data_IF_883466466700
#
_entry.id   IF_883466466700
#
_cell.length_a   1.000
_cell.length_b   1.000
_cell.length_c   1.000
_cell.angle_alpha   90.00
_cell.angle_beta   90.00
_cell.angle_gamma   90.00
#
_symmetry.space_group_name_H-M   'P 1'
#
loop_
_entity.id
_entity.type
_entity.pdbx_description
1 polymer ?
#
# COMPACT_ATOMS: atom_id res chain seq x y z
N UNK A 1 25.02 -33.42 -28.29
CA UNK A 1 25.09 -33.22 -26.51
C UNK A 1 25.21 -32.07 -26.34
N UNK A 2 24.26 -31.43 -26.36
CA UNK A 2 23.80 -29.83 -25.66
C UNK A 2 23.31 -30.49 -24.79
N UNK A 3 23.35 -29.98 -23.84
CA UNK A 3 22.68 -30.15 -21.68
C UNK A 3 22.25 -28.77 -21.92
N UNK A 4 20.79 -29.60 -21.42
CA UNK A 4 19.20 -28.15 -21.47
C UNK A 4 19.63 -28.13 -19.85
N UNK A 5 19.64 -26.66 -19.16
CA UNK A 5 19.71 -25.91 -18.12
C UNK A 5 18.40 -26.04 -17.30
N UNK A 6 18.01 -26.73 -16.14
CA UNK A 6 16.20 -26.97 -15.32
C UNK A 6 16.20 -25.18 -15.22
N UNK A 7 15.04 -24.48 -15.78
CA UNK A 7 14.47 -23.56 -15.10
C UNK A 7 13.23 -22.86 -15.55
N UNK A 8 13.49 -22.41 -16.57
CA UNK A 8 11.71 -21.86 -16.93
C UNK A 8 11.06 -21.47 -18.07
N UNK A 9 11.72 -22.63 -19.27
CA UNK A 9 11.08 -22.33 -20.49
C UNK A 9 9.98 -23.96 -21.07
N UNK A 10 9.35 -24.26 -20.20
CA UNK A 10 8.57 -25.52 -20.82
C UNK A 10 7.86 -25.20 -21.34
N UNK A 11 7.52 -25.15 -22.71
CA UNK A 11 6.05 -24.72 -23.42
C UNK A 11 5.41 -26.43 -22.54
N UNK A 12 4.00 -25.34 -22.43
CA UNK A 12 2.39 -25.69 -22.21
C UNK A 12 2.21 -26.44 -23.89
N UNK A 13 2.13 -27.65 -24.09
CA UNK A 13 1.54 -28.54 -24.95
C UNK A 13 -0.28 -28.99 -24.44
N UNK A 14 -1.02 -28.30 -25.60
CA UNK A 14 -2.32 -28.28 -25.84
C UNK A 14 -2.17 -29.52 -26.82
N UNK A 15 -2.34 -30.76 -26.54
CA UNK A 15 -2.32 -32.08 -27.39
C UNK A 15 -0.87 -32.76 -27.52
N UNK A 16 -0.90 -32.38 -29.36
CA UNK A 16 0.49 -32.51 -29.74
C UNK A 16 1.20 -31.63 -30.44
N UNK A 17 0.73 -30.53 -30.02
CA UNK A 17 1.37 -28.89 -30.84
C UNK A 17 1.65 -28.40 -28.96
N UNK A 18 2.93 -27.62 -29.52
CA UNK A 18 3.32 -26.72 -28.80
C UNK A 18 2.97 -25.01 -29.28
N UNK A 19 1.81 -24.74 -27.77
CA UNK A 19 1.19 -23.50 -27.75
C UNK A 19 1.59 -22.42 -28.20
N UNK A 20 1.98 -21.75 -29.63
CA UNK A 20 3.03 -21.15 -29.81
C UNK A 20 3.11 -19.45 -29.12
N UNK A 21 2.14 -19.26 -28.72
CA UNK A 21 2.04 -17.81 -27.71
C UNK A 21 1.56 -18.24 -26.29
N UNK A 22 1.98 -19.57 -25.63
CA UNK A 22 1.85 -19.88 -24.44
C UNK A 22 2.83 -18.67 -23.36
N UNK A 23 3.90 -18.53 -23.71
CA UNK A 23 4.45 -16.82 -22.98
C UNK A 23 3.58 -15.71 -22.80
N UNK A 24 3.43 -15.28 -23.97
CA UNK A 24 1.97 -13.91 -24.13
C UNK A 24 0.77 -13.79 -23.11
N UNK A 25 0.54 -15.57 -23.15
CA UNK A 25 -0.89 -15.50 -22.64
C UNK A 25 -0.69 -15.34 -20.93
N UNK A 26 0.57 -15.91 -20.99
CA UNK A 26 0.86 -15.92 -19.11
C UNK A 26 1.47 -14.43 -18.63
N UNK A 27 1.85 -13.92 -19.79
CA UNK A 27 2.75 -12.50 -19.84
C UNK A 27 1.07 -11.22 -19.19
N UNK A 28 0.33 -11.98 -19.63
CA UNK A 28 -1.35 -11.10 -19.60
C UNK A 28 -1.51 -11.29 -17.91
N UNK A 29 -1.63 -12.65 -17.35
CA UNK A 29 -1.37 -12.89 -15.78
C UNK A 29 0.27 -12.45 -14.86
N UNK A 30 1.06 -12.32 -15.92
CA UNK A 30 2.31 -11.59 -15.18
C UNK A 30 1.91 -9.88 -14.78
N UNK A 31 1.27 -9.54 -15.87
CA UNK A 31 0.92 -7.99 -15.85
C UNK A 31 -0.17 -7.68 -14.99
N UNK A 32 -0.80 -8.67 -14.07
CA UNK A 32 -1.54 -8.52 -12.78
C UNK A 32 -0.38 -9.07 -11.74
N UNK A 33 0.62 -8.94 -11.80
CA UNK A 33 1.49 -9.58 -10.37
C UNK A 33 2.84 -8.51 -10.68
N UNK A 34 1.80 -6.79 -10.36
CA UNK A 34 2.99 -5.96 -10.41
C UNK A 34 2.21 -4.73 -10.60
N UNK A 35 1.36 -4.52 -10.74
CA UNK A 35 0.98 -3.20 -11.22
C UNK A 35 -0.71 -3.23 -10.82
N UNK A 36 -0.54 -2.19 -9.66
CA UNK A 36 -2.05 -2.03 -8.85
C UNK A 36 -2.97 -1.57 -10.04
N UNK A 37 -3.94 -2.88 -9.89
CA UNK A 37 -5.29 -2.37 -10.82
C UNK A 37 -5.46 -0.82 -10.41
N UNK A 38 -5.41 -0.32 -12.40
CA UNK A 38 -5.27 1.06 -12.23
C UNK A 38 -7.13 1.49 -11.93
N UNK A 39 -6.53 2.41 -10.66
CA UNK A 39 -7.62 3.07 -10.08
C UNK A 39 -8.75 3.55 -10.63
N UNK A 40 -9.80 3.23 -10.95
CA UNK A 40 -10.80 2.96 -12.22
C UNK A 40 -10.96 4.99 -11.88
N UNK A 41 -10.18 5.77 -12.86
CA UNK A 41 -9.82 7.58 -12.43
C UNK A 41 -11.09 8.25 -11.76
N UNK A 42 -10.98 7.81 -10.47
CA UNK A 42 -11.84 8.42 -9.22
C UNK A 42 -12.21 7.50 -7.88
N UNK A 43 -11.64 6.29 -7.54
CA UNK A 43 -11.88 5.47 -7.28
C UNK A 43 -10.67 5.20 -5.98
N UNK A 44 -10.98 5.59 -5.16
CA UNK A 44 -9.34 5.01 -3.85
C UNK A 44 -9.86 3.34 -3.29
N UNK A 45 -9.21 2.54 -3.60
CA UNK A 45 -9.88 1.11 -3.60
C UNK A 45 -9.17 0.69 -2.21
N UNK A 46 -10.23 -0.05 -1.75
CA UNK A 46 -9.78 -0.32 -0.18
C UNK A 46 -8.98 -1.62 0.01
N UNK A 47 -8.55 -1.36 0.72
CA UNK A 47 -7.64 -2.60 1.58
C UNK A 47 -7.93 -2.85 3.32
N UNK A 48 -9.06 -3.49 3.28
CA UNK A 48 -9.60 -4.01 4.80
C UNK A 48 -8.88 -4.47 5.47
N UNK A 49 -8.26 -4.53 6.94
CA UNK A 49 -7.51 -4.76 7.83
C UNK A 49 -8.24 -5.15 9.29
N UNK A 50 -7.83 -5.64 9.82
CA UNK A 50 -8.06 -6.41 11.27
C UNK A 50 -7.55 -6.46 12.48
N UNK A 51 -6.46 -6.29 12.21
CA UNK A 51 -5.33 -5.98 13.27
C UNK A 51 -4.34 -5.48 12.83
N UNK A 52 -2.87 -5.59 13.47
CA UNK A 52 -1.50 -4.93 13.24
C UNK A 52 -1.28 -5.01 11.92
N UNK A 53 -0.75 -3.70 11.12
CA UNK A 53 -0.54 -3.66 9.54
C UNK A 53 0.55 -3.18 9.45
N UNK A 54 1.38 -3.98 7.92
CA UNK A 54 2.49 -2.80 7.36
C UNK A 54 1.90 -2.37 5.94
N UNK A 55 1.94 -1.26 5.92
CA UNK A 55 2.02 -1.03 4.34
C UNK A 55 2.53 -1.56 3.36
N UNK A 56 1.93 -1.99 1.89
CA UNK A 56 2.85 -2.88 1.07
C UNK A 56 3.18 -1.53 -0.42
N UNK A 57 4.11 -2.10 -1.11
CA UNK A 57 4.01 -0.85 -2.41
C UNK A 57 2.93 -1.04 -3.06
N UNK A 58 1.87 -2.25 -2.63
CA UNK A 58 0.57 -2.00 -3.43
C UNK A 58 -0.24 -1.24 -3.16
N UNK A 59 -0.25 -0.99 -1.87
CA UNK A 59 -0.92 -0.01 -0.88
C UNK A 59 -0.95 1.59 -1.62
N UNK A 60 -0.41 2.03 -2.63
CA UNK A 60 0.46 3.24 -3.58
C UNK A 60 -1.45 3.64 -3.97
N UNK A 61 -1.94 4.95 -3.43
CA UNK A 61 -3.00 5.13 -4.05
C UNK A 61 -4.83 4.36 -3.86
N UNK A 62 -4.24 3.52 -2.40
CA UNK A 62 -5.48 2.93 -1.72
C UNK A 62 -5.56 3.69 -0.45
N UNK A 63 -6.61 2.94 0.32
CA UNK A 63 -7.27 3.87 1.38
C UNK A 63 -6.75 2.05 2.29
N UNK A 64 -6.20 2.63 3.75
CA UNK A 64 -6.08 1.28 4.54
C UNK A 64 -7.24 1.46 5.40
N UNK A 65 -8.42 0.54 5.40
CA UNK A 65 -9.34 0.39 6.39
C UNK A 65 -9.48 -0.57 7.61
N UNK A 66 -9.54 0.07 8.88
CA UNK A 66 -9.60 -0.19 10.01
C UNK A 66 -10.75 -1.08 10.34
N UNK A 67 -11.24 -2.59 10.45
CA UNK A 67 -12.80 -2.55 10.39
C UNK A 67 -13.02 -3.35 11.65
N UNK A 68 -11.83 -3.32 12.53
CA UNK A 68 -12.69 -3.80 14.08
C UNK A 68 -11.39 -3.21 14.92
N UNK A 69 -11.45 -3.25 15.97
CA UNK A 69 -10.40 -3.06 16.95
C UNK A 69 -9.59 -1.97 16.99
N UNK A 70 -8.75 -1.57 17.88
CA UNK A 70 -7.65 -0.60 17.79
C UNK A 70 -5.95 -0.94 17.57
N UNK A 71 -5.88 -0.48 16.37
CA UNK A 71 -4.44 -1.58 15.76
C UNK A 71 -3.52 -0.25 15.11
N UNK A 72 -2.33 -0.45 14.78
CA UNK A 72 -1.50 0.21 14.39
C UNK A 72 -1.05 -0.29 12.95
N UNK A 73 -1.20 0.60 12.13
CA UNK A 73 -0.72 0.92 11.19
C UNK A 73 0.52 1.42 10.56
N UNK A 74 0.67 0.58 9.95
CA UNK A 74 2.70 1.32 9.59
C UNK A 74 3.30 1.36 8.33
N UNK A 75 3.46 2.51 8.04
CA UNK A 75 4.23 3.07 6.62
C UNK A 75 5.32 2.59 6.85
N UNK A 76 6.24 1.70 5.88
CA UNK A 76 7.22 0.79 6.56
C UNK A 76 8.86 1.93 6.28
N UNK A 77 9.89 1.81 6.85
CA UNK A 77 10.96 3.00 5.69
C UNK A 77 10.77 2.65 4.40
N UNK A 78 11.67 3.68 4.09
CA UNK A 78 12.11 3.90 2.28
C UNK A 78 13.11 2.93 2.20
N UNK A 79 13.90 2.41 3.13
CA UNK A 79 15.00 1.35 2.76
C UNK A 79 14.24 0.03 2.68
N UNK A 80 13.19 -0.46 3.21
CA UNK A 80 12.21 -1.82 3.21
C UNK A 80 10.91 -1.64 1.92
N UNK A 81 10.69 -0.69 1.70
CA UNK A 81 9.32 -0.15 0.39
C UNK A 81 9.90 1.01 -0.20
N UNK A 82 10.41 1.07 -1.14
CA UNK A 82 10.61 2.48 -1.36
C UNK A 82 9.61 3.06 -2.29
N UNK A 83 8.69 3.68 -1.67
CA UNK A 83 7.22 4.60 -2.42
C UNK A 83 8.09 5.72 -3.11
N UNK A 84 7.15 5.65 -4.32
CA UNK A 84 7.59 7.09 -5.25
C UNK A 84 7.06 8.08 -4.71
N UNK A 85 7.77 9.49 -4.64
CA UNK A 85 7.26 10.67 -3.98
C UNK A 85 6.19 11.17 -4.84
N UNK A 86 5.26 11.65 -4.08
CA UNK A 86 3.64 11.65 -4.61
C UNK A 86 2.87 10.61 -4.57
N UNK A 87 3.69 9.48 -3.81
CA UNK A 87 2.28 7.89 -3.27
C UNK A 87 1.69 9.03 -1.95
N UNK A 88 0.08 8.46 -2.27
CA UNK A 88 -0.53 9.09 -0.99
C UNK A 88 -1.08 7.86 -0.48
N UNK A 89 -1.23 7.66 0.48
CA UNK A 89 -2.08 6.52 1.44
C UNK A 89 -3.32 6.66 2.50
N UNK A 90 -4.35 6.95 2.11
CA UNK A 90 -5.36 7.31 3.45
C UNK A 90 -5.76 6.28 4.13
N UNK A 91 -5.57 6.22 5.49
CA UNK A 91 -6.13 6.13 6.49
C UNK A 91 -7.53 5.56 7.11
N UNK A 92 -8.64 5.12 7.15
CA UNK A 92 -9.81 5.35 8.01
C UNK A 92 -10.14 4.11 8.65
N UNK A 93 -10.47 4.82 9.95
CA UNK A 93 -10.84 4.56 11.52
C UNK A 93 -12.80 4.58 11.48
N UNK A 94 -13.20 3.39 11.08
CA UNK A 94 -14.63 3.69 11.31
C UNK A 94 -15.23 2.84 12.33
N UNK A 95 -14.50 2.28 13.47
CA UNK A 95 -14.04 1.49 14.59
C UNK A 95 -15.11 1.89 15.52
N UNK A 96 -15.60 1.23 15.90
CA UNK A 96 -16.75 1.86 17.53
C UNK A 96 -16.06 2.55 18.29
N UNK A 97 -17.24 3.32 19.08
CA UNK A 97 -16.27 4.14 20.35
C UNK A 97 -15.50 3.60 21.12
N UNK A 98 -14.41 4.46 21.28
CA UNK A 98 -13.08 4.11 22.08
C UNK A 98 -11.99 3.14 21.38
N UNK A 99 -12.05 2.93 20.21
CA UNK A 99 -11.50 2.71 19.19
C UNK A 99 -10.27 3.36 18.31
N UNK A 100 -9.27 3.39 18.59
CA UNK A 100 -8.25 4.72 17.82
C UNK A 100 -7.41 3.37 16.65
N UNK A 101 -6.95 4.54 15.68
CA UNK A 101 -5.99 3.73 14.68
C UNK A 101 -4.44 4.88 15.15
N UNK A 102 -3.49 3.69 15.21
CA UNK A 102 -2.11 4.42 15.93
C UNK A 102 -1.90 4.37 14.26
N UNK A 103 -1.20 5.54 13.76
CA UNK A 103 -0.38 5.29 12.35
C UNK A 103 1.09 5.89 12.49
N UNK A 104 1.54 4.54 12.41
CA UNK A 104 3.29 4.58 12.15
C UNK A 104 3.95 4.75 11.49
N UNK A 105 5.28 5.39 11.48
CA UNK A 105 5.80 5.39 10.20
C UNK A 105 7.45 4.86 10.22
N UNK A 106 8.21 4.38 9.21
CA UNK A 106 9.65 3.96 10.17
C UNK A 106 10.69 5.11 9.20
N UNK A 107 9.79 5.99 8.85
CA UNK A 107 10.87 8.08 8.23
C UNK A 107 10.04 8.83 8.89
N UNK A 108 10.42 9.82 8.47
CA UNK A 108 10.05 10.97 9.20
C UNK A 108 8.39 11.63 8.49
N UNK A 109 7.57 11.37 9.24
CA UNK A 109 6.40 11.50 9.27
C UNK A 109 5.99 13.30 10.16
N UNK A 110 5.32 13.74 9.27
CA UNK A 110 5.04 15.57 9.66
C UNK A 110 3.80 15.66 9.65
N UNK A 111 2.80 16.45 10.57
CA UNK A 111 1.87 16.49 10.94
C UNK A 111 1.40 18.10 9.89
N UNK A 112 0.33 18.14 9.25
CA UNK A 112 0.08 19.02 8.75
C UNK A 112 -1.27 19.21 9.19
N UNK A 113 -1.51 20.47 10.39
CA UNK A 113 -2.28 20.40 10.57
C UNK A 113 -2.59 22.35 11.03
N UNK A 114 -2.05 23.31 10.17
CA UNK A 114 -1.99 24.33 10.22
C UNK A 114 -0.99 25.05 11.49
N UNK A 115 -0.77 24.34 12.01
CA UNK A 115 0.08 24.86 13.45
C UNK A 115 1.37 25.77 12.72
N UNK A 116 1.52 26.55 14.07
CA UNK A 116 2.69 27.75 13.57
C UNK A 116 4.50 26.65 13.60
N UNK A 117 4.65 25.42 13.97
CA UNK A 117 5.67 24.87 13.89
C UNK A 117 4.96 23.16 13.54
N UNK A 118 5.78 22.33 13.02
CA UNK A 118 6.05 20.91 12.88
C UNK A 118 5.74 19.91 13.78
N UNK A 119 4.50 19.32 13.91
CA UNK A 119 5.07 17.80 15.09
C UNK A 119 5.05 17.20 13.87
N UNK A 120 5.85 15.60 14.91
CA UNK A 120 6.57 15.00 13.93
C UNK A 120 6.23 13.87 14.90
N UNK A 121 6.69 12.61 14.01
CA UNK A 121 6.41 10.94 15.00
C UNK A 121 5.09 10.59 14.09
N UNK A 122 4.63 9.21 14.86
CA UNK A 122 3.44 8.45 15.11
C UNK A 122 2.11 9.57 15.13
N UNK A 123 1.18 9.34 14.74
CA UNK A 123 0.41 9.46 14.97
C UNK A 123 -1.31 8.55 15.24
N UNK A 124 -1.89 9.13 15.84
CA UNK A 124 -3.65 8.68 16.60
C UNK A 124 -4.67 9.42 15.82
N UNK A 125 -5.63 8.05 15.10
CA UNK A 125 -6.20 8.69 14.59
C UNK A 125 -7.40 8.16 15.33
N UNK A 126 -8.88 9.04 15.94
CA UNK A 126 -9.77 9.01 16.68
C UNK A 126 -10.94 8.03 15.91
N UNK A 127 -11.63 7.24 16.45
CA UNK A 127 -12.41 7.22 15.75
C UNK A 127 -13.52 7.88 14.94
N UNK A 128 -14.44 7.08 13.73
CA UNK A 128 -14.74 8.38 12.68
C UNK A 128 -14.00 9.40 12.24
N UNK A 129 -12.33 8.63 12.48
CA UNK A 129 -11.47 9.40 11.41
C UNK A 129 -10.87 8.97 10.20
N UNK A 130 -10.25 10.23 9.47
CA UNK A 130 -9.69 9.80 8.33
C UNK A 130 -8.93 10.91 8.30
N UNK A 131 -7.57 10.11 7.65
CA UNK A 131 -6.35 11.05 7.25
C UNK A 131 -5.59 10.38 5.98
N UNK A 132 -4.72 10.83 5.21
CA UNK A 132 -4.35 11.17 3.77
C UNK A 132 -2.59 10.97 4.25
N UNK A 133 -1.46 10.36 4.39
CA UNK A 133 -0.25 10.35 4.19
C UNK A 133 -0.21 10.73 2.80
N UNK A 134 1.11 11.54 2.54
CA UNK A 134 1.86 12.06 1.33
C UNK A 134 3.53 11.69 1.38
N UNK A 135 3.95 10.66 0.52
CA UNK A 135 5.40 11.10 0.64
C UNK A 135 5.40 12.60 -0.59
N UNK A 136 6.31 13.07 0.61
CA UNK A 136 7.25 14.58 -0.45
C UNK A 136 8.85 14.39 -0.57
N UNK A 137 9.36 13.71 -0.06
CA UNK A 137 10.98 12.88 0.04
C UNK A 137 11.01 11.68 0.25
N UNK A 138 12.61 11.36 0.34
CA UNK A 138 13.01 9.91 0.00
C UNK A 138 12.90 9.27 1.26
N UNK A 139 12.67 10.05 2.49
CA UNK A 139 12.57 9.91 4.04
C UNK A 139 11.69 10.71 4.74
N UNK A 140 10.39 11.39 3.85
CA UNK A 140 9.55 12.36 4.37
C UNK A 140 8.51 11.77 3.87
N UNK A 141 6.99 12.27 4.60
CA UNK A 141 5.68 12.37 4.81
C UNK A 141 5.13 12.95 5.26
N UNK A 142 4.67 13.76 4.93
CA UNK A 142 3.44 14.47 5.64
C UNK A 142 1.71 14.01 5.64
N UNK A 143 1.19 14.21 6.42
CA UNK A 143 -0.23 13.85 6.87
C UNK A 143 -1.11 14.68 7.29
N UNK A 144 -2.36 14.66 6.88
CA UNK A 144 -3.41 15.46 7.71
C UNK A 144 -5.11 14.66 7.74
N UNK A 145 -5.59 15.21 8.82
CA UNK A 145 -7.17 14.26 8.37
C UNK A 145 -7.89 14.82 9.61
N UNK A 146 -9.14 14.78 9.65
CA UNK A 146 -10.18 15.05 10.47
C UNK A 146 -9.83 13.77 11.78
N UNK A 147 -10.03 14.09 13.09
CA UNK A 147 -9.93 12.96 14.12
C UNK A 147 -8.14 12.64 14.19
N UNK A 148 -7.35 13.18 13.86
CA UNK A 148 -5.48 13.09 13.84
C UNK A 148 -5.25 14.08 14.19
N UNK A 149 -4.52 13.56 15.50
CA UNK A 149 -3.42 13.75 16.71
C UNK A 149 -1.84 13.70 16.50
#
# INVERSE_FOLDING_TARGET
>A
MTVEIPGYDVPIMIGNAINPDWYEKLKLIAGAVGGGAASSAGLIPQNSQTGDYTCVLSDAGKHIYLASGSHTFTIPANSSVAYEIGTTITFVNTALAGNVLTIACGDTMILMNGAASPSFGNRTLANFGLATALKVGTVAWVISGVGLT
#
